data_IF_997600925806
#
_entry.id   IF_997600925806
#
_cell.length_a   1.000
_cell.length_b   1.000
_cell.length_c   1.000
_cell.angle_alpha   90.00
_cell.angle_beta   90.00
_cell.angle_gamma   90.00
#
_symmetry.space_group_name_H-M   'P 1'
#
loop_
_entity.id
_entity.type
_entity.pdbx_description
1 polymer ?
2 non-polymer ?
3 non-polymer ?
4 water ?
#
# COMPACT_ATOMS: atom_id res chain seq x y z
N UNK A 3 3.29 -23.69 -16.98
CA UNK A 3 2.14 -22.76 -16.79
C UNK A 3 0.86 -23.50 -16.37
N UNK A 4 0.84 -23.98 -15.12
CA UNK A 4 -0.21 -24.91 -14.69
C UNK A 4 -1.54 -24.24 -14.41
N UNK A 5 -1.60 -23.31 -13.45
CA UNK A 5 -2.90 -22.73 -13.05
C UNK A 5 -3.42 -21.72 -14.08
N UNK A 6 -4.74 -21.73 -14.23
CA UNK A 6 -5.46 -20.88 -15.17
C UNK A 6 -6.67 -20.30 -14.45
N UNK A 7 -7.43 -19.44 -15.13
CA UNK A 7 -8.64 -18.84 -14.53
C UNK A 7 -9.70 -19.90 -14.15
N UNK A 8 -9.72 -21.02 -14.87
CA UNK A 8 -10.64 -22.13 -14.56
C UNK A 8 -10.38 -22.88 -13.25
N UNK A 9 -9.22 -22.67 -12.65
CA UNK A 9 -8.86 -23.29 -11.39
C UNK A 9 -9.46 -22.62 -10.16
N UNK A 10 -10.16 -21.50 -10.35
CA UNK A 10 -10.73 -20.74 -9.25
C UNK A 10 -12.24 -20.57 -9.33
N UNK A 11 -12.86 -20.48 -8.16
CA UNK A 11 -14.23 -20.03 -8.02
C UNK A 11 -14.20 -18.55 -7.63
N UNK A 12 -15.01 -17.75 -8.31
CA UNK A 12 -15.04 -16.29 -8.16
C UNK A 12 -16.21 -15.92 -7.25
N UNK A 13 -15.90 -15.42 -6.05
CA UNK A 13 -16.85 -15.33 -4.94
C UNK A 13 -17.48 -13.96 -4.72
N UNK A 14 -16.67 -12.91 -4.66
CA UNK A 14 -17.11 -11.57 -4.25
C UNK A 14 -16.18 -10.48 -4.77
N UNK A 15 -16.74 -9.36 -5.19
CA UNK A 15 -15.95 -8.20 -5.59
C UNK A 15 -15.45 -7.47 -4.34
N UNK A 16 -14.13 -7.34 -4.23
CA UNK A 16 -13.50 -6.63 -3.11
C UNK A 16 -13.15 -5.17 -3.39
N UNK A 17 -12.77 -4.87 -4.62
CA UNK A 17 -12.35 -3.54 -5.02
C UNK A 17 -12.40 -3.41 -6.54
N UNK A 18 -12.54 -2.19 -7.01
CA UNK A 18 -12.66 -1.94 -8.42
C UNK A 18 -12.15 -0.53 -8.68
N UNK A 19 -11.62 -0.33 -9.88
CA UNK A 19 -11.07 0.96 -10.29
C UNK A 19 -11.01 1.09 -11.80
N UNK A 20 -10.41 2.17 -12.26
CA UNK A 20 -10.35 2.43 -13.70
C UNK A 20 -9.59 1.32 -14.45
N UNK A 21 -8.59 0.73 -13.81
CA UNK A 21 -7.75 -0.27 -14.49
C UNK A 21 -8.22 -1.73 -14.37
N UNK A 22 -9.09 -2.01 -13.41
CA UNK A 22 -9.56 -3.39 -13.27
C UNK A 22 -10.27 -3.64 -11.97
N UNK A 23 -10.26 -4.91 -11.56
CA UNK A 23 -10.99 -5.34 -10.36
C UNK A 23 -10.22 -6.35 -9.55
N UNK A 24 -10.62 -6.47 -8.29
CA UNK A 24 -10.06 -7.43 -7.37
C UNK A 24 -11.22 -8.24 -6.79
N UNK A 25 -11.12 -9.56 -6.95
CA UNK A 25 -12.14 -10.52 -6.60
C UNK A 25 -11.61 -11.53 -5.56
N UNK A 26 -12.41 -11.80 -4.54
CA UNK A 26 -12.20 -12.90 -3.63
C UNK A 26 -12.44 -14.21 -4.35
N UNK A 27 -11.44 -15.07 -4.34
CA UNK A 27 -11.47 -16.36 -5.02
C UNK A 27 -11.07 -17.51 -4.10
N UNK A 28 -11.53 -18.69 -4.48
CA UNK A 28 -11.11 -19.97 -3.90
C UNK A 28 -10.44 -20.81 -4.97
N UNK A 29 -9.22 -21.28 -4.69
CA UNK A 29 -8.57 -22.28 -5.54
C UNK A 29 -9.29 -23.61 -5.27
N UNK A 30 -9.98 -24.11 -6.28
CA UNK A 30 -10.82 -25.31 -6.16
C UNK A 30 -10.05 -26.53 -5.65
N UNK A 31 -8.86 -26.77 -6.18
CA UNK A 31 -8.09 -27.96 -5.83
C UNK A 31 -7.61 -28.01 -4.38
N UNK A 32 -7.35 -26.85 -3.79
CA UNK A 32 -6.79 -26.78 -2.44
C UNK A 32 -7.76 -26.24 -1.38
N UNK A 33 -8.84 -25.58 -1.79
CA UNK A 33 -9.76 -24.93 -0.85
C UNK A 33 -9.26 -23.65 -0.21
N UNK A 34 -8.11 -23.15 -0.67
CA UNK A 34 -7.52 -21.92 -0.14
C UNK A 34 -8.09 -20.69 -0.81
N UNK A 35 -8.16 -19.59 -0.05
CA UNK A 35 -8.75 -18.33 -0.50
C UNK A 35 -7.70 -17.27 -0.76
N UNK A 36 -7.93 -16.47 -1.79
CA UNK A 36 -7.02 -15.43 -2.24
C UNK A 36 -7.78 -14.21 -2.77
N UNK A 37 -7.10 -13.07 -2.87
CA UNK A 37 -7.58 -11.92 -3.66
C UNK A 37 -6.95 -11.99 -5.03
N UNK A 38 -7.76 -12.05 -6.08
CA UNK A 38 -7.29 -12.01 -7.46
C UNK A 38 -7.55 -10.69 -8.13
N UNK A 39 -6.45 -9.99 -8.45
CA UNK A 39 -6.52 -8.75 -9.24
C UNK A 39 -6.52 -9.17 -10.70
N UNK A 40 -7.55 -8.72 -11.41
CA UNK A 40 -7.73 -9.01 -12.83
C UNK A 40 -7.72 -7.68 -13.62
N UNK A 41 -6.74 -7.55 -14.51
CA UNK A 41 -6.57 -6.37 -15.34
C UNK A 41 -6.76 -6.71 -16.81
N UNK A 42 -7.49 -5.86 -17.52
CA UNK A 42 -7.61 -6.00 -18.97
C UNK A 42 -6.39 -5.36 -19.64
N UNK A 43 -5.69 -6.18 -20.41
CA UNK A 43 -4.55 -5.72 -21.21
C UNK A 43 -4.82 -4.46 -22.02
N UNK A 44 -5.98 -4.42 -22.70
CA UNK A 44 -6.32 -3.33 -23.59
C UNK A 44 -6.40 -2.01 -22.80
N UNK A 45 -6.94 -2.10 -21.59
CA UNK A 45 -7.11 -0.90 -20.76
C UNK A 45 -5.77 -0.40 -20.27
N UNK A 46 -4.94 -1.31 -19.76
CA UNK A 46 -3.59 -0.98 -19.28
C UNK A 46 -2.74 -0.32 -20.37
N UNK A 47 -2.85 -0.84 -21.60
CA UNK A 47 -2.09 -0.30 -22.73
C UNK A 47 -2.61 1.11 -23.07
N UNK A 48 -3.93 1.23 -23.17
CA UNK A 48 -4.59 2.51 -23.53
C UNK A 48 -4.28 3.63 -22.54
N UNK A 49 -4.17 3.27 -21.27
CA UNK A 49 -3.97 4.25 -20.19
C UNK A 49 -2.51 4.39 -19.78
N UNK A 50 -1.59 3.81 -20.54
CA UNK A 50 -0.15 3.95 -20.23
C UNK A 50 0.18 3.46 -18.81
N UNK A 51 -0.44 2.36 -18.42
CA UNK A 51 -0.31 1.78 -17.09
C UNK A 51 0.53 0.51 -17.14
N UNK A 52 1.16 0.23 -18.28
CA UNK A 52 1.94 -1.00 -18.47
C UNK A 52 3.16 -1.07 -17.56
N UNK A 53 3.95 -0.01 -17.55
CA UNK A 53 5.17 0.04 -16.77
C UNK A 53 4.85 -0.16 -15.27
N UNK A 54 3.78 0.46 -14.80
CA UNK A 54 3.37 0.31 -13.40
C UNK A 54 3.01 -1.14 -13.09
N UNK A 55 2.26 -1.75 -13.99
CA UNK A 55 1.76 -3.11 -13.82
C UNK A 55 2.93 -4.07 -13.75
N UNK A 56 3.90 -3.90 -14.64
CA UNK A 56 5.10 -4.73 -14.66
C UNK A 56 5.97 -4.55 -13.44
N UNK A 57 6.07 -3.31 -12.97
CA UNK A 57 6.77 -3.03 -11.71
C UNK A 57 6.14 -3.74 -10.52
N UNK A 58 4.82 -3.69 -10.40
CA UNK A 58 4.16 -4.38 -9.30
C UNK A 58 4.48 -5.89 -9.34
N UNK A 59 4.42 -6.46 -10.52
CA UNK A 59 4.69 -7.88 -10.70
C UNK A 59 6.08 -8.23 -10.21
N UNK A 60 7.09 -7.47 -10.63
CA UNK A 60 8.47 -7.72 -10.20
C UNK A 60 8.67 -7.54 -8.69
N UNK A 61 8.12 -6.46 -8.15
CA UNK A 61 8.29 -6.11 -6.75
C UNK A 61 7.67 -7.20 -5.88
N UNK A 62 6.45 -7.64 -6.23
CA UNK A 62 5.79 -8.74 -5.51
C UNK A 62 6.62 -10.01 -5.57
N UNK A 63 7.11 -10.34 -6.75
CA UNK A 63 7.89 -11.58 -6.93
C UNK A 63 9.21 -11.57 -6.14
N UNK A 64 9.82 -10.39 -6.00
CA UNK A 64 11.15 -10.22 -5.40
C UNK A 64 11.13 -9.96 -3.88
N UNK A 65 9.94 -9.78 -3.31
CA UNK A 65 9.80 -9.36 -1.90
C UNK A 65 9.17 -10.42 -1.00
N UNK A 66 9.64 -10.46 0.24
CA UNK A 66 9.13 -11.38 1.24
C UNK A 66 9.27 -10.68 2.57
N UNK A 67 8.15 -10.22 3.14
CA UNK A 67 8.17 -9.51 4.41
C UNK A 67 6.81 -9.68 5.10
N UNK A 68 6.79 -9.77 6.44
CA UNK A 68 5.56 -9.94 7.23
C UNK A 68 4.42 -8.97 6.89
N UNK A 69 4.78 -7.73 6.57
CA UNK A 69 3.78 -6.66 6.36
C UNK A 69 3.58 -6.24 4.89
N UNK A 70 4.14 -7.00 3.97
CA UNK A 70 3.87 -6.85 2.53
C UNK A 70 3.01 -8.01 2.04
N UNK A 71 1.99 -7.67 1.26
CA UNK A 71 1.16 -8.66 0.59
C UNK A 71 2.03 -9.67 -0.18
N UNK A 72 1.77 -10.96 0.03
CA UNK A 72 2.45 -12.02 -0.71
C UNK A 72 1.72 -12.45 -2.00
N UNK A 73 2.49 -12.66 -3.05
CA UNK A 73 1.96 -13.12 -4.33
C UNK A 73 2.09 -14.64 -4.42
N UNK A 74 0.99 -15.32 -4.68
CA UNK A 74 0.96 -16.77 -4.88
C UNK A 74 1.16 -17.14 -6.36
N UNK A 75 0.37 -16.55 -7.24
CA UNK A 75 0.47 -16.77 -8.69
C UNK A 75 0.35 -15.47 -9.46
N UNK A 76 1.09 -15.37 -10.57
CA UNK A 76 0.75 -14.40 -11.58
C UNK A 76 0.76 -15.09 -12.92
N UNK A 77 -0.28 -14.85 -13.71
CA UNK A 77 -0.39 -15.44 -15.02
C UNK A 77 -1.24 -14.57 -15.95
N UNK A 78 -1.30 -14.94 -17.23
CA UNK A 78 -2.06 -14.14 -18.19
C UNK A 78 -2.87 -15.00 -19.14
N UNK A 79 -3.91 -14.38 -19.69
CA UNK A 79 -4.67 -14.92 -20.78
C UNK A 79 -4.46 -13.99 -21.95
N UNK A 80 -5.16 -14.25 -23.06
CA UNK A 80 -5.00 -13.39 -24.23
C UNK A 80 -5.44 -11.96 -23.93
N UNK A 81 -6.40 -11.77 -23.03
CA UNK A 81 -6.92 -10.42 -22.77
C UNK A 81 -6.70 -9.90 -21.34
N UNK A 82 -6.20 -10.72 -20.43
CA UNK A 82 -6.12 -10.32 -19.03
C UNK A 82 -4.79 -10.67 -18.38
N UNK A 83 -4.46 -9.91 -17.34
CA UNK A 83 -3.42 -10.26 -16.37
C UNK A 83 -4.06 -10.56 -15.04
N UNK A 84 -3.59 -11.62 -14.37
CA UNK A 84 -4.12 -12.08 -13.09
C UNK A 84 -3.03 -12.18 -12.05
N UNK A 85 -3.22 -11.50 -10.93
CA UNK A 85 -2.34 -11.58 -9.77
C UNK A 85 -3.15 -12.20 -8.64
N UNK A 86 -2.78 -13.40 -8.20
CA UNK A 86 -3.43 -14.09 -7.08
C UNK A 86 -2.60 -13.87 -5.84
N UNK A 87 -3.14 -13.11 -4.90
CA UNK A 87 -2.42 -12.63 -3.74
C UNK A 87 -3.11 -13.04 -2.47
N UNK A 88 -2.40 -13.02 -1.35
CA UNK A 88 -2.99 -13.24 -0.04
C UNK A 88 -4.12 -12.25 0.21
N UNK A 89 -5.26 -12.76 0.63
CA UNK A 89 -6.42 -11.96 0.96
C UNK A 89 -6.28 -11.31 2.34
N UNK A 90 -6.34 -9.98 2.38
CA UNK A 90 -6.31 -9.24 3.62
C UNK A 90 -7.75 -9.10 4.15
N UNK A 91 -8.15 -10.07 4.98
CA UNK A 91 -9.56 -10.19 5.43
C UNK A 91 -10.03 -8.98 6.24
N UNK A 92 -9.12 -8.26 6.88
CA UNK A 92 -9.47 -7.13 7.71
C UNK A 92 -9.76 -5.81 7.03
N UNK A 93 -9.61 -5.75 5.70
CA UNK A 93 -9.98 -4.56 4.95
C UNK A 93 -8.97 -3.44 4.97
N UNK A 94 -9.29 -2.33 4.32
CA UNK A 94 -8.43 -1.17 4.29
C UNK A 94 -8.49 -0.37 5.60
N UNK A 95 -7.37 0.21 6.01
CA UNK A 95 -7.43 1.21 7.08
C UNK A 95 -8.37 2.37 6.76
N UNK A 96 -8.49 2.69 5.47
CA UNK A 96 -9.46 3.69 5.01
C UNK A 96 -10.88 3.37 5.50
N UNK A 97 -11.27 2.11 5.35
CA UNK A 97 -12.59 1.62 5.77
C UNK A 97 -12.80 1.89 7.27
N UNK A 98 -11.81 1.51 8.07
CA UNK A 98 -11.93 1.63 9.52
C UNK A 98 -11.93 3.07 9.99
N UNK A 99 -11.02 3.87 9.45
CA UNK A 99 -10.90 5.26 9.89
C UNK A 99 -12.10 6.07 9.47
N UNK A 100 -12.69 5.72 8.33
CA UNK A 100 -13.93 6.31 7.86
C UNK A 100 -15.06 6.16 8.86
N UNK A 101 -15.12 5.01 9.51
CA UNK A 101 -16.17 4.69 10.46
C UNK A 101 -15.85 5.16 11.89
N UNK A 102 -14.58 5.12 12.28
CA UNK A 102 -14.13 5.43 13.65
C UNK A 102 -13.65 6.86 13.87
N UNK A 103 -13.37 7.57 12.78
CA UNK A 103 -12.90 8.96 12.81
C UNK A 103 -11.43 9.12 13.21
N UNK A 104 -11.04 8.61 14.39
CA UNK A 104 -9.63 8.58 14.80
C UNK A 104 -9.27 7.27 15.44
N UNK A 105 -7.97 6.95 15.43
CA UNK A 105 -7.40 5.85 16.21
C UNK A 105 -6.73 6.45 17.41
N UNK A 106 -6.60 5.68 18.49
CA UNK A 106 -5.80 6.11 19.63
C UNK A 106 -4.34 6.21 19.20
N UNK A 107 -3.55 6.95 19.98
CA UNK A 107 -2.11 7.05 19.74
C UNK A 107 -1.44 5.67 19.82
N UNK A 108 -1.81 4.85 20.81
CA UNK A 108 -1.32 3.46 20.86
C UNK A 108 -1.61 2.63 19.59
N UNK A 109 -2.85 2.73 19.08
CA UNK A 109 -3.22 1.99 17.87
C UNK A 109 -2.47 2.52 16.63
N UNK A 110 -2.41 3.85 16.49
CA UNK A 110 -1.61 4.46 15.44
C UNK A 110 -0.12 4.08 15.52
N UNK A 111 0.42 4.04 16.74
CA UNK A 111 1.77 3.56 17.01
C UNK A 111 2.03 2.12 16.48
N UNK A 112 1.15 1.19 16.80
CA UNK A 112 1.24 -0.20 16.32
C UNK A 112 1.31 -0.24 14.78
N UNK A 113 0.34 0.38 14.11
CA UNK A 113 0.35 0.43 12.64
C UNK A 113 1.60 1.11 12.07
N UNK A 114 1.93 2.30 12.59
CA UNK A 114 3.17 3.01 12.26
C UNK A 114 4.42 2.16 12.35
N UNK A 115 4.55 1.40 13.44
CA UNK A 115 5.72 0.56 13.59
C UNK A 115 5.81 -0.55 12.49
N UNK A 116 4.68 -1.17 12.15
CA UNK A 116 4.66 -2.24 11.17
C UNK A 116 4.96 -1.65 9.77
N UNK A 117 4.39 -0.48 9.49
CA UNK A 117 4.70 0.26 8.26
C UNK A 117 6.19 0.64 8.13
N UNK A 118 6.79 1.11 9.23
CA UNK A 118 8.19 1.47 9.24
C UNK A 118 9.05 0.21 8.97
N UNK A 119 8.69 -0.91 9.61
CA UNK A 119 9.38 -2.18 9.39
C UNK A 119 9.41 -2.57 7.90
N UNK A 120 8.24 -2.47 7.25
CA UNK A 120 8.07 -2.79 5.83
C UNK A 120 8.88 -1.85 4.94
N UNK A 121 8.79 -0.54 5.22
CA UNK A 121 9.49 0.45 4.42
C UNK A 121 11.00 0.39 4.58
N UNK A 122 11.47 0.13 5.81
CA UNK A 122 12.88 -0.12 6.09
C UNK A 122 13.43 -1.26 5.25
N UNK A 123 12.67 -2.36 5.18
CA UNK A 123 13.00 -3.52 4.37
C UNK A 123 13.11 -3.11 2.90
N UNK A 124 12.06 -2.48 2.36
CA UNK A 124 12.10 -2.06 1.00
C UNK A 124 13.30 -1.18 0.65
N UNK A 125 13.53 -0.16 1.46
CA UNK A 125 14.64 0.76 1.21
C UNK A 125 16.00 0.04 1.34
N UNK A 126 16.18 -0.68 2.45
CA UNK A 126 17.49 -1.20 2.85
C UNK A 126 17.85 -2.50 2.19
N UNK A 127 16.89 -3.40 2.02
CA UNK A 127 17.15 -4.73 1.48
C UNK A 127 16.80 -4.85 0.01
N UNK A 128 15.87 -4.06 -0.46
CA UNK A 128 15.43 -4.19 -1.84
C UNK A 128 15.76 -2.98 -2.73
N UNK A 129 16.20 -1.85 -2.16
CA UNK A 129 16.50 -0.63 -2.92
C UNK A 129 15.25 -0.16 -3.68
N UNK A 130 14.11 -0.24 -3.01
CA UNK A 130 12.81 0.11 -3.55
C UNK A 130 12.25 1.27 -2.74
N UNK A 131 11.75 2.26 -3.44
CA UNK A 131 10.96 3.34 -2.84
C UNK A 131 9.49 3.13 -3.24
N UNK A 132 8.60 3.13 -2.24
CA UNK A 132 7.18 2.79 -2.44
C UNK A 132 6.34 3.86 -3.16
N UNK A 133 6.48 5.13 -2.73
CA UNK A 133 5.92 6.35 -3.34
C UNK A 133 4.42 6.53 -3.25
N UNK A 134 3.66 5.54 -2.83
CA UNK A 134 2.19 5.66 -2.84
C UNK A 134 1.50 5.31 -1.50
N UNK A 135 2.15 5.65 -0.40
CA UNK A 135 1.54 5.34 0.90
C UNK A 135 0.22 6.15 1.04
N UNK A 136 -0.86 5.46 1.36
CA UNK A 136 -2.16 6.06 1.63
C UNK A 136 -3.04 5.04 2.31
N UNK A 137 -4.13 5.50 2.91
CA UNK A 137 -4.96 4.60 3.75
C UNK A 137 -5.61 3.44 2.98
N UNK A 138 -5.90 3.65 1.70
CA UNK A 138 -6.44 2.59 0.85
C UNK A 138 -5.45 1.44 0.60
N UNK A 139 -4.16 1.75 0.61
CA UNK A 139 -3.10 0.78 0.32
C UNK A 139 -2.55 0.09 1.59
N UNK A 140 -3.13 0.41 2.75
CA UNK A 140 -2.72 -0.17 4.04
C UNK A 140 -3.88 -1.02 4.52
N UNK A 141 -3.72 -2.34 4.43
CA UNK A 141 -4.79 -3.27 4.75
C UNK A 141 -4.44 -4.02 6.03
N UNK A 142 -5.42 -4.76 6.54
CA UNK A 142 -5.24 -5.59 7.73
C UNK A 142 -5.50 -7.04 7.36
N UNK A 143 -4.61 -7.91 7.80
CA UNK A 143 -4.82 -9.35 7.66
C UNK A 143 -5.85 -9.83 8.68
N UNK A 144 -6.20 -11.11 8.64
CA UNK A 144 -7.23 -11.67 9.53
C UNK A 144 -6.89 -11.56 11.02
N UNK A 145 -5.60 -11.43 11.32
CA UNK A 145 -5.10 -11.29 12.70
C UNK A 145 -4.96 -9.84 13.16
N UNK A 146 -5.15 -8.86 12.27
CA UNK A 146 -5.00 -7.44 12.60
C UNK A 146 -3.65 -6.77 12.35
N UNK A 147 -2.74 -7.49 11.69
CA UNK A 147 -1.45 -6.97 11.27
C UNK A 147 -1.53 -6.31 9.90
N UNK A 148 -0.70 -5.30 9.68
CA UNK A 148 -0.64 -4.55 8.41
C UNK A 148 -0.23 -5.44 7.23
N UNK A 149 -0.90 -5.20 6.11
CA UNK A 149 -0.45 -5.65 4.79
C UNK A 149 -0.48 -4.50 3.80
N UNK A 150 0.67 -4.12 3.26
CA UNK A 150 0.71 -3.08 2.22
C UNK A 150 0.35 -3.75 0.90
N UNK A 151 -0.50 -3.09 0.14
CA UNK A 151 -0.92 -3.56 -1.17
C UNK A 151 -0.59 -2.49 -2.20
N UNK A 152 -0.56 -2.90 -3.48
CA UNK A 152 -0.39 -2.02 -4.62
C UNK A 152 1.00 -1.38 -4.75
N UNK A 153 1.86 -2.08 -5.49
CA UNK A 153 3.26 -1.75 -5.65
C UNK A 153 3.57 -1.15 -7.03
N UNK A 154 2.54 -0.79 -7.79
CA UNK A 154 2.75 -0.28 -9.12
C UNK A 154 3.51 1.03 -9.25
N UNK A 155 3.49 1.87 -8.20
CA UNK A 155 4.22 3.16 -8.20
C UNK A 155 5.62 3.06 -7.64
N UNK A 156 6.05 1.85 -7.28
CA UNK A 156 7.38 1.68 -6.75
C UNK A 156 8.45 2.06 -7.78
N UNK A 157 9.61 2.45 -7.27
CA UNK A 157 10.83 2.57 -8.06
C UNK A 157 11.91 1.65 -7.52
N UNK A 158 12.46 0.85 -8.42
CA UNK A 158 13.50 -0.11 -8.11
C UNK A 158 14.86 0.55 -8.36
N UNK A 159 15.89 -0.01 -7.75
CA UNK A 159 17.27 0.39 -8.00
C UNK A 159 17.70 1.68 -7.34
N UNK A 160 17.06 2.03 -6.22
CA UNK A 160 17.32 3.29 -5.54
C UNK A 160 18.15 2.96 -4.33
N UNK A 161 19.44 3.19 -4.45
CA UNK A 161 20.38 2.84 -3.40
C UNK A 161 20.80 4.12 -2.72
N UNK A 162 20.79 4.10 -1.39
CA UNK A 162 21.27 5.22 -0.59
C UNK A 162 20.58 6.51 -1.04
N UNK A 163 21.36 7.56 -1.37
CA UNK A 163 20.83 8.85 -1.77
C UNK A 163 20.49 9.07 -3.24
N UNK A 164 20.42 7.99 -4.01
CA UNK A 164 19.97 8.04 -5.41
C UNK A 164 18.60 8.74 -5.56
N UNK A 165 18.42 9.47 -6.66
CA UNK A 165 17.23 10.26 -6.88
C UNK A 165 16.29 9.67 -7.93
N UNK A 166 15.06 10.17 -7.93
CA UNK A 166 14.01 9.75 -8.82
C UNK A 166 13.44 11.02 -9.44
N UNK A 167 12.84 10.86 -10.62
CA UNK A 167 12.33 11.97 -11.42
C UNK A 167 10.82 12.01 -11.59
N UNK A 169 6.98 12.31 -11.69
CA UNK A 169 5.85 12.89 -10.97
C UNK A 169 4.74 11.85 -10.83
N UNK A 170 4.56 11.32 -9.63
CA UNK A 170 3.54 10.33 -9.38
C UNK A 170 3.18 10.28 -7.91
N UNK A 171 2.07 9.63 -7.61
CA UNK A 171 1.53 9.54 -6.25
C UNK A 171 0.05 9.93 -6.25
N UNK A 172 -0.54 10.03 -5.07
CA UNK A 172 -1.93 10.48 -4.93
C UNK A 172 -1.90 11.93 -4.45
N UNK A 173 -2.68 12.82 -5.10
CA UNK A 173 -2.55 14.27 -4.88
C UNK A 173 -2.45 14.73 -3.43
N UNK A 174 -3.35 14.27 -2.57
CA UNK A 174 -3.40 14.72 -1.17
C UNK A 174 -2.16 14.28 -0.35
N UNK A 175 -1.44 13.27 -0.85
CA UNK A 175 -0.29 12.66 -0.17
C UNK A 175 1.05 13.10 -0.75
N UNK A 176 1.06 13.90 -1.81
CA UNK A 176 2.32 14.25 -2.49
C UNK A 176 3.25 15.07 -1.59
N UNK A 177 4.52 14.69 -1.57
CA UNK A 177 5.55 15.39 -0.84
C UNK A 177 5.90 16.72 -1.53
N UNK A 178 6.29 17.74 -0.74
CA UNK A 178 6.68 19.01 -1.35
C UNK A 178 7.73 18.86 -2.47
N UNK A 179 8.74 18.04 -2.24
CA UNK A 179 9.80 17.82 -3.26
C UNK A 179 9.29 17.14 -4.53
N UNK A 180 8.24 16.35 -4.43
CA UNK A 180 7.60 15.76 -5.62
C UNK A 180 6.89 16.88 -6.42
N UNK A 181 6.20 17.77 -5.72
CA UNK A 181 5.48 18.87 -6.34
C UNK A 181 6.44 19.88 -6.97
N UNK A 182 7.62 20.02 -6.41
CA UNK A 182 8.63 20.91 -6.99
C UNK A 182 9.12 20.39 -8.34
N UNK A 183 9.08 19.07 -8.53
CA UNK A 183 9.39 18.41 -9.81
C UNK A 183 10.82 18.69 -10.27
N UNK A 184 11.75 18.60 -9.33
CA UNK A 184 13.18 18.78 -9.62
C UNK A 184 14.06 17.70 -8.99
N UNK A 185 13.54 16.47 -8.98
CA UNK A 185 14.20 15.26 -8.44
C UNK A 185 13.96 15.11 -6.95
N UNK A 186 13.88 13.86 -6.50
CA UNK A 186 13.61 13.57 -5.09
C UNK A 186 14.18 12.19 -4.75
N UNK A 187 14.29 11.92 -3.46
CA UNK A 187 14.86 10.68 -2.97
C UNK A 187 13.88 9.92 -2.09
N UNK A 188 14.42 8.91 -1.42
CA UNK A 188 13.64 7.92 -0.69
C UNK A 188 12.88 8.50 0.51
N UNK A 189 13.23 9.70 0.96
CA UNK A 189 12.51 10.35 2.05
C UNK A 189 11.08 10.73 1.72
N UNK A 190 10.70 10.67 0.45
CA UNK A 190 9.29 10.81 0.09
C UNK A 190 8.41 9.80 0.85
N UNK A 191 8.90 8.57 1.07
CA UNK A 191 8.14 7.59 1.88
C UNK A 191 7.87 8.03 3.32
N UNK A 192 8.77 8.82 3.87
CA UNK A 192 8.58 9.30 5.24
C UNK A 192 7.57 10.44 5.38
N UNK A 193 7.45 11.26 4.33
CA UNK A 193 6.37 12.21 4.19
C UNK A 193 5.03 11.46 4.17
N UNK A 194 4.96 10.43 3.32
CA UNK A 194 3.79 9.58 3.23
C UNK A 194 3.42 8.98 4.59
N UNK A 195 4.43 8.49 5.32
CA UNK A 195 4.19 7.96 6.66
C UNK A 195 3.57 9.05 7.56
N UNK A 196 4.15 10.25 7.52
CA UNK A 196 3.57 11.41 8.22
C UNK A 196 2.11 11.66 7.90
N UNK A 197 1.74 11.68 6.62
CA UNK A 197 0.34 11.92 6.25
C UNK A 197 -0.60 10.85 6.80
N UNK A 198 -0.26 9.57 6.61
CA UNK A 198 -1.12 8.51 7.10
C UNK A 198 -1.23 8.51 8.63
N UNK A 199 -0.11 8.71 9.32
CA UNK A 199 -0.14 8.74 10.77
C UNK A 199 -0.87 9.97 11.29
N UNK A 200 -0.74 11.10 10.60
CA UNK A 200 -1.52 12.30 10.91
C UNK A 200 -3.02 11.98 10.79
N UNK A 201 -3.42 11.37 9.69
CA UNK A 201 -4.83 10.98 9.48
C UNK A 201 -5.32 10.08 10.61
N UNK A 202 -4.48 9.12 11.03
CA UNK A 202 -4.89 8.17 12.04
C UNK A 202 -5.12 8.85 13.39
N UNK A 203 -4.23 9.76 13.75
CA UNK A 203 -4.29 10.38 15.08
C UNK A 203 -5.14 11.64 15.15
N UNK A 204 -5.24 12.37 14.03
CA UNK A 204 -5.95 13.65 13.97
C UNK A 204 -7.30 13.61 13.26
N UNK A 205 -7.58 12.57 12.48
CA UNK A 205 -8.91 12.37 11.89
C UNK A 205 -9.20 13.19 10.63
N UNK A 206 -8.16 13.74 10.02
CA UNK A 206 -8.25 14.51 8.80
C UNK A 206 -6.89 14.53 8.10
N UNK A 207 -6.87 14.91 6.83
CA UNK A 207 -5.61 15.15 6.14
C UNK A 207 -4.91 16.39 6.71
N UNK A 208 -3.59 16.42 6.68
CA UNK A 208 -2.87 17.61 7.14
C UNK A 208 -3.14 18.83 6.27
N UNK A 209 -3.35 18.59 4.98
CA UNK A 209 -3.58 19.64 3.98
C UNK A 209 -4.72 19.21 3.06
N UNK A 210 -5.74 20.03 2.92
CA UNK A 210 -6.81 19.67 1.99
C UNK A 210 -7.50 20.85 1.33
N UNK A 211 -7.70 20.69 0.01
CA UNK A 211 -8.63 21.48 -0.76
C UNK A 211 -9.09 20.65 -1.95
N UNK A 212 -10.37 20.74 -2.28
CA UNK A 212 -10.95 20.02 -3.42
C UNK A 212 -10.32 20.48 -4.74
N UNK A 213 -9.78 21.68 -4.76
CA UNK A 213 -9.06 22.20 -5.92
C UNK A 213 -7.55 21.90 -5.81
N UNK A 214 -7.03 21.11 -6.75
CA UNK A 214 -5.63 20.68 -6.69
C UNK A 214 -4.64 21.83 -6.68
N UNK A 215 -4.97 22.91 -7.39
CA UNK A 215 -4.19 24.15 -7.36
C UNK A 215 -3.96 24.63 -5.92
N UNK A 216 -5.04 24.77 -5.17
CA UNK A 216 -4.99 25.23 -3.80
C UNK A 216 -4.35 24.18 -2.86
N UNK A 217 -4.68 22.91 -3.11
CA UNK A 217 -4.09 21.81 -2.33
C UNK A 217 -2.57 21.82 -2.38
N UNK A 218 -2.04 21.91 -3.60
CA UNK A 218 -0.59 21.89 -3.82
C UNK A 218 0.07 23.11 -3.17
N UNK A 219 -0.58 24.26 -3.21
CA UNK A 219 -0.08 25.46 -2.51
C UNK A 219 0.04 25.23 -1.02
N UNK A 220 -0.97 24.61 -0.41
CA UNK A 220 -0.95 24.30 1.02
C UNK A 220 0.22 23.39 1.39
N UNK A 221 0.37 22.29 0.66
CA UNK A 221 1.46 21.33 0.88
C UNK A 221 2.82 22.02 0.83
N UNK A 222 2.99 22.90 -0.15
CA UNK A 222 4.25 23.62 -0.35
C UNK A 222 4.51 24.73 0.67
N UNK A 223 3.45 25.43 1.08
CA UNK A 223 3.59 26.73 1.75
C UNK A 223 3.05 26.81 3.18
N UNK A 224 2.05 25.99 3.51
CA UNK A 224 1.39 26.12 4.81
C UNK A 224 2.07 25.34 5.93
N UNK A 225 2.34 26.01 7.04
CA UNK A 225 2.88 25.34 8.21
C UNK A 225 1.88 24.33 8.80
N UNK A 226 2.38 23.17 9.19
CA UNK A 226 1.54 22.12 9.78
C UNK A 226 0.90 22.63 11.08
N UNK A 227 -0.35 22.23 11.31
CA UNK A 227 -1.05 22.42 12.59
C UNK A 227 -1.62 21.10 13.08
N UNK A 228 -1.85 21.02 14.38
CA UNK A 228 -2.37 19.84 15.04
C UNK A 228 -3.53 20.18 15.98
N UNK A 229 -4.51 19.27 16.12
CA UNK A 229 -5.51 19.43 17.18
C UNK A 229 -4.82 19.47 18.53
N UNK A 230 -5.33 20.28 19.45
CA UNK A 230 -4.64 20.56 20.70
C UNK A 230 -4.73 19.46 21.75
N UNK A 231 -5.39 18.35 21.44
CA UNK A 231 -5.43 17.16 22.28
C UNK A 231 -4.28 16.19 21.98
N UNK A 232 -3.57 16.41 20.87
CA UNK A 232 -2.48 15.52 20.47
C UNK A 232 -1.33 15.60 21.45
N UNK A 233 -0.83 14.45 21.88
CA UNK A 233 0.27 14.40 22.84
C UNK A 233 1.58 14.89 22.27
N UNK A 234 2.53 15.24 23.14
CA UNK A 234 3.79 15.88 22.73
C UNK A 234 4.68 15.01 21.84
N UNK A 235 4.79 13.72 22.14
CA UNK A 235 5.62 12.81 21.33
C UNK A 235 5.05 12.59 19.93
N UNK A 236 3.72 12.47 19.83
CA UNK A 236 3.03 12.34 18.55
C UNK A 236 3.21 13.61 17.69
N UNK A 237 3.04 14.77 18.33
CA UNK A 237 3.29 16.07 17.67
C UNK A 237 4.72 16.16 17.13
N UNK A 238 5.68 15.76 17.95
CA UNK A 238 7.09 15.72 17.58
C UNK A 238 7.37 14.79 16.37
N UNK A 239 6.83 13.58 16.43
CA UNK A 239 6.98 12.64 15.33
C UNK A 239 6.41 13.20 14.02
N UNK A 240 5.16 13.65 14.06
CA UNK A 240 4.51 14.17 12.87
C UNK A 240 5.15 15.43 12.33
N UNK A 241 5.57 16.33 13.23
CA UNK A 241 6.33 17.51 12.84
C UNK A 241 7.61 17.15 12.06
N UNK A 242 8.33 16.13 12.55
CA UNK A 242 9.53 15.66 11.90
C UNK A 242 9.29 14.98 10.57
N UNK A 243 8.22 14.18 10.49
CA UNK A 243 7.93 13.48 9.25
C UNK A 243 7.39 14.41 8.17
N UNK A 244 6.79 15.52 8.60
CA UNK A 244 6.14 16.45 7.66
C UNK A 244 6.96 17.74 7.49
N UNK A 245 8.25 17.66 7.76
CA UNK A 245 9.14 18.74 7.36
C UNK A 245 9.14 18.82 5.83
N UNK A 246 9.03 20.03 5.30
CA UNK A 246 8.90 20.23 3.87
C UNK A 246 10.22 20.02 3.12
N UNK A 247 11.32 20.30 3.81
CA UNK A 247 12.65 20.06 3.25
C UNK A 247 13.07 18.63 3.58
N UNK A 248 13.20 17.77 2.54
CA UNK A 248 13.54 16.38 2.85
C UNK A 248 14.85 16.21 3.62
N UNK A 249 15.78 17.16 3.47
CA UNK A 249 17.04 17.13 4.22
C UNK A 249 16.88 17.34 5.72
N UNK A 250 15.81 18.02 6.10
CA UNK A 250 15.46 18.28 7.50
C UNK A 250 14.44 17.28 8.07
N UNK A 251 13.89 16.43 7.23
CA UNK A 251 12.87 15.47 7.62
C UNK A 251 13.43 14.28 8.42
N UNK A 252 12.62 13.83 9.38
CA UNK A 252 12.90 12.60 10.12
C UNK A 252 12.91 11.44 9.11
N UNK A 253 14.00 10.70 9.10
CA UNK A 253 14.24 9.67 8.10
C UNK A 253 14.96 10.16 6.88
N UNK A 254 15.27 11.46 6.81
CA UNK A 254 15.80 12.07 5.58
C UNK A 254 17.31 12.08 5.43
N UNK A 255 17.99 11.56 6.45
CA UNK A 255 19.45 11.46 6.47
C UNK A 255 19.93 10.09 6.09
N UNK A 256 21.23 9.86 6.27
CA UNK A 256 21.86 8.62 5.82
C UNK A 256 21.32 7.40 6.55
N UNK A 257 20.83 7.59 7.78
CA UNK A 257 20.31 6.48 8.57
C UNK A 257 18.90 6.03 8.18
N UNK A 258 18.21 6.83 7.37
CA UNK A 258 16.91 6.46 6.81
C UNK A 258 15.94 6.06 7.95
N UNK A 259 15.36 4.86 7.89
CA UNK A 259 14.34 4.42 8.85
C UNK A 259 14.82 4.41 10.28
N UNK A 260 16.13 4.23 10.50
CA UNK A 260 16.65 4.11 11.86
C UNK A 260 16.41 5.38 12.68
N UNK A 261 16.38 6.54 12.00
CA UNK A 261 16.09 7.81 12.67
C UNK A 261 14.67 7.83 13.23
N UNK A 262 13.72 7.26 12.48
CA UNK A 262 12.34 7.18 12.90
C UNK A 262 12.20 6.16 14.01
N UNK A 263 12.83 5.00 13.84
CA UNK A 263 12.78 3.93 14.84
C UNK A 263 13.26 4.37 16.21
N UNK A 264 14.22 5.31 16.23
CA UNK A 264 14.77 5.85 17.47
C UNK A 264 13.99 7.02 18.07
N UNK A 265 12.98 7.53 17.36
CA UNK A 265 12.20 8.65 17.89
C UNK A 265 11.44 8.23 19.19
N UNK A 266 11.34 9.19 20.12
CA UNK A 266 10.75 8.88 21.42
C UNK A 266 9.28 8.45 21.35
N UNK A 267 8.59 8.75 20.26
CA UNK A 267 7.23 8.23 20.08
C UNK A 267 7.22 6.70 20.09
N UNK A 268 8.27 6.09 19.56
CA UNK A 268 8.37 4.64 19.54
C UNK A 268 9.23 4.06 20.68
N UNK A 269 9.45 4.85 21.72
CA UNK A 269 10.23 4.40 22.88
C UNK A 269 9.62 3.12 23.44
N UNK A 270 10.45 2.12 23.72
CA UNK A 270 9.97 0.84 24.25
C UNK A 270 9.62 -0.22 23.22
N UNK A 271 9.37 0.21 21.97
CA UNK A 271 9.16 -0.72 20.87
C UNK A 271 10.46 -1.48 20.62
N UNK A 272 10.35 -2.80 20.60
CA UNK A 272 11.48 -3.65 20.23
C UNK A 272 11.28 -4.09 18.78
N UNK A 273 12.13 -3.58 17.90
CA UNK A 273 11.90 -3.66 16.46
C UNK A 273 11.97 -5.09 15.90
N UNK A 274 12.76 -5.95 16.52
CA UNK A 274 12.77 -7.35 16.11
C UNK A 274 11.45 -8.02 16.48
N UNK A 275 10.82 -7.62 17.58
CA UNK A 275 9.51 -8.15 17.96
C UNK A 275 8.40 -7.70 16.99
N UNK A 276 8.53 -6.47 16.48
CA UNK A 276 7.61 -5.97 15.45
C UNK A 276 7.66 -6.89 14.25
N UNK A 277 8.87 -7.13 13.74
CA UNK A 277 9.08 -8.00 12.60
C UNK A 277 8.49 -9.40 12.79
N UNK A 278 8.61 -9.92 14.00
CA UNK A 278 8.20 -11.28 14.33
C UNK A 278 6.70 -11.37 14.70
N UNK A 279 5.99 -10.25 14.57
CA UNK A 279 4.54 -10.19 14.84
C UNK A 279 4.21 -10.55 16.29
N UNK A 280 5.13 -10.18 17.18
CA UNK A 280 5.00 -10.44 18.61
C UNK A 280 4.28 -9.31 19.35
N UNK A 281 3.95 -8.20 18.67
CA UNK A 281 3.06 -7.23 19.26
C UNK A 281 1.62 -7.64 18.96
N UNK A 282 0.79 -7.62 19.98
CA UNK A 282 -0.62 -7.94 19.87
C UNK A 282 -1.38 -6.79 19.20
N UNK A 283 -2.00 -7.06 18.04
CA UNK A 283 -2.76 -5.96 17.44
C UNK A 283 -3.88 -5.47 18.34
N UNK A 284 -4.08 -4.16 18.37
CA UNK A 284 -5.10 -3.56 19.22
C UNK A 284 -6.52 -3.80 18.71
N UNK A 285 -6.67 -4.04 17.41
CA UNK A 285 -7.94 -4.42 16.81
C UNK A 285 -7.81 -5.78 16.11
N UNK A 286 -8.61 -6.74 16.54
CA UNK A 286 -8.66 -8.06 15.93
C UNK A 286 -9.92 -8.15 15.07
N UNK A 287 -9.76 -8.25 13.74
CA UNK A 287 -10.91 -8.43 12.83
C UNK A 287 -11.80 -9.61 13.24
N UNK A 288 -13.10 -9.37 13.35
CA UNK A 288 -14.05 -10.40 13.78
C UNK A 288 -14.76 -11.01 12.57
N UNK A 289 -13.97 -11.65 11.73
CA UNK A 289 -14.52 -12.38 10.59
C UNK A 289 -14.92 -13.77 11.06
N UNK A 290 -16.05 -14.24 10.53
CA UNK A 290 -16.66 -15.49 10.98
C UNK A 290 -16.30 -16.64 10.05
N UNK A 291 -15.81 -16.30 8.88
CA UNK A 291 -15.37 -17.30 7.93
C UNK A 291 -14.36 -16.70 7.00
N UNK A 292 -13.73 -17.60 6.27
CA UNK A 292 -12.70 -17.26 5.31
C UNK A 292 -13.26 -16.40 4.18
N UNK A 293 -14.60 -16.36 4.04
CA UNK A 293 -15.29 -15.57 2.99
C UNK A 293 -16.08 -14.34 3.49
N UNK A 294 -16.02 -14.07 4.79
CA UNK A 294 -16.68 -12.93 5.39
C UNK A 294 -16.06 -11.61 4.90
N UNK A 295 -16.84 -10.77 4.21
CA UNK A 295 -16.36 -9.49 3.63
C UNK A 295 -16.90 -8.27 4.37
N UNK A 296 -17.20 -8.42 5.66
CA UNK A 296 -17.78 -7.31 6.45
C UNK A 296 -16.92 -6.05 6.53
N UNK A 297 -15.60 -6.20 6.32
CA UNK A 297 -14.69 -5.05 6.33
C UNK A 297 -14.38 -4.43 4.96
N UNK A 298 -15.28 -4.68 3.99
CA UNK A 298 -15.20 -4.14 2.66
C UNK A 298 -16.49 -3.39 2.36
N UNK A 299 -16.36 -2.26 1.68
CA UNK A 299 -17.49 -1.44 1.27
C UNK A 299 -18.50 -2.25 0.45
N UNK A 300 -19.76 -2.19 0.89
CA UNK A 300 -20.89 -2.81 0.20
C UNK A 300 -21.06 -2.33 -1.24
N UNK A 301 -20.61 -1.12 -1.54
CA UNK A 301 -20.58 -0.62 -2.91
C UNK A 301 -19.90 -1.60 -3.87
N UNK A 302 -18.87 -2.29 -3.36
CA UNK A 302 -18.18 -3.33 -4.13
C UNK A 302 -18.77 -4.72 -3.92
N UNK A 303 -18.90 -5.17 -2.66
CA UNK A 303 -19.28 -6.57 -2.43
C UNK A 303 -20.70 -6.91 -2.89
N UNK A 304 -21.56 -5.90 -3.04
CA UNK A 304 -22.93 -6.13 -3.56
C UNK A 304 -23.00 -6.39 -5.07
N UNK A 305 -21.94 -6.04 -5.79
CA UNK A 305 -21.96 -6.15 -7.25
C UNK A 305 -21.93 -7.60 -7.73
N UNK A 306 -22.62 -7.88 -8.83
CA UNK A 306 -22.63 -9.21 -9.39
C UNK A 306 -21.30 -9.46 -10.12
N UNK A 307 -20.80 -10.68 -10.00
CA UNK A 307 -19.62 -11.12 -10.73
C UNK A 307 -20.05 -11.97 -11.91
N UNK A 308 -19.57 -11.62 -13.09
CA UNK A 308 -19.65 -12.52 -14.25
C UNK A 308 -18.30 -12.52 -14.95
N UNK A 309 -17.43 -13.43 -14.55
CA UNK A 309 -16.15 -13.58 -15.24
C UNK A 309 -16.39 -14.26 -16.59
N UNK A 310 -15.78 -13.68 -17.63
CA UNK A 310 -15.82 -14.23 -18.97
C UNK A 310 -14.99 -15.53 -18.98
N UNK A 311 -15.48 -16.60 -19.63
CA UNK A 311 -14.73 -17.87 -19.61
C UNK A 311 -13.39 -17.81 -20.36
N UNK A 317 -7.18 -21.98 -29.97
CA UNK A 317 -6.73 -21.23 -28.79
C UNK A 317 -5.82 -20.01 -29.07
N UNK A 318 -5.35 -19.39 -27.99
CA UNK A 318 -4.91 -18.01 -28.04
C UNK A 318 -3.74 -17.73 -27.10
N UNK A 319 -3.03 -18.81 -26.75
CA UNK A 319 -1.98 -18.73 -25.74
C UNK A 319 -0.71 -18.01 -26.22
N UNK A 320 -0.52 -17.88 -27.53
CA UNK A 320 0.67 -17.26 -28.10
C UNK A 320 0.40 -15.91 -28.74
N UNK A 321 -0.83 -15.44 -28.60
CA UNK A 321 -1.20 -14.19 -29.22
C UNK A 321 -0.47 -13.03 -28.52
N UNK A 322 0.10 -12.16 -29.35
CA UNK A 322 0.93 -11.06 -28.89
C UNK A 322 0.66 -9.89 -29.84
N UNK A 323 -0.25 -9.01 -29.43
CA UNK A 323 -0.64 -7.86 -30.23
C UNK A 323 -0.30 -6.54 -29.57
N UNK A 324 -0.36 -5.47 -30.33
CA UNK A 324 -0.04 -4.14 -29.79
C UNK A 324 -0.96 -3.76 -28.64
N UNK A 325 -2.25 -4.10 -28.77
CA UNK A 325 -3.26 -3.77 -27.75
C UNK A 325 -3.38 -4.79 -26.63
N UNK A 326 -2.94 -6.02 -26.91
CA UNK A 326 -2.98 -7.14 -25.96
C UNK A 326 -1.68 -7.92 -26.04
N UNK A 327 -0.59 -7.34 -25.50
CA UNK A 327 0.71 -7.96 -25.59
C UNK A 327 0.84 -9.22 -24.74
N UNK A 328 1.75 -10.08 -25.16
CA UNK A 328 2.18 -11.17 -24.31
C UNK A 328 3.28 -10.66 -23.41
N UNK A 329 2.96 -10.48 -22.13
CA UNK A 329 3.88 -9.83 -21.20
C UNK A 329 4.84 -10.79 -20.56
N UNK A 330 6.04 -10.28 -20.20
CA UNK A 330 7.06 -11.11 -19.59
C UNK A 330 6.78 -11.32 -18.11
N UNK A 331 7.30 -12.41 -17.57
CA UNK A 331 7.28 -12.71 -16.12
C UNK A 331 5.88 -12.94 -15.56
N UNK A 332 4.95 -13.37 -16.42
CA UNK A 332 3.64 -13.81 -15.99
C UNK A 332 3.45 -15.32 -16.10
N UNK A 333 4.40 -16.04 -15.53
CA UNK A 333 4.33 -17.50 -15.44
C UNK A 333 4.85 -17.89 -14.06
N UNK A 334 4.31 -17.23 -13.04
CA UNK A 334 4.84 -17.30 -11.69
C UNK A 334 3.93 -18.09 -10.75
N UNK A 335 4.54 -19.04 -10.04
CA UNK A 335 3.92 -19.75 -8.93
C UNK A 335 4.93 -19.82 -7.80
N UNK A 336 4.58 -19.28 -6.63
CA UNK A 336 5.58 -19.18 -5.55
C UNK A 336 6.07 -20.55 -5.11
N UNK A 337 7.38 -20.68 -4.91
CA UNK A 337 7.96 -21.97 -4.49
C UNK A 337 7.56 -22.36 -3.08
#
# INVERSE_FOLDING_TARGET
LGSRVTMNEFEYLKLLGKGTFGKVILVKEKATGRYYAMKILKKEVIVAKDEVAHTLTENRVLQNSRHPFLTALKYSFQTHDRLCFVMEYANGGELFFHLSRERVFSEDRARFYGAEIVSALDYLHSEKNVVYRDLKLENLMLDKDGHIKITDFGLCKEGIKDGATMKXFCGTPEYLAPEVLEDNDYGRAVDWWGLGVVMYEMMCGRLPFYNQDHEKLFELILMEEIRFPRTLGPEAKSLLSGLLKKDPKQRLGGGSEDAKEIMQHRFFAGIVWQHVYEKKLSPPFKPQVTSETDTRYFDEEFTAQMITITPPDQDDSMECVDSERRPHFPQFDYSASSTA
#
